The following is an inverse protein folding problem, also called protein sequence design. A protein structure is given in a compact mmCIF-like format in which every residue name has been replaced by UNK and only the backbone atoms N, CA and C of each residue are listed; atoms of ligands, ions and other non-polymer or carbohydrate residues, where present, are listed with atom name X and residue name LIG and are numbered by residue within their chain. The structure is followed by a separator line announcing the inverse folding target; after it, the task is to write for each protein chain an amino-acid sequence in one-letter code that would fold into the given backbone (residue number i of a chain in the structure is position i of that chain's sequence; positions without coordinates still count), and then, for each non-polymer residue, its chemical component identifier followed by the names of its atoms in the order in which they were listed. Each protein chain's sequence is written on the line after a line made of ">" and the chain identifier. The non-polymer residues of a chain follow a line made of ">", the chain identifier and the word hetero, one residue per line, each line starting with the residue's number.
data_IF_566480455854
#
_entry.id   IF_566480455854
#
_cell.length_a   1.000
_cell.length_b   1.000
_cell.length_c   1.000
_cell.angle_alpha   90.00
_cell.angle_beta   90.00
_cell.angle_gamma   90.00
#
_symmetry.space_group_name_H-M   'P 1'
#
loop_
_entity.id
_entity.type
_entity.pdbx_description
1 polymer ?
#
# COMPACT_ATOMS: atom_id res chain seq x y z
N UNK A 1 7.72 2.52 16.84
CA UNK A 1 6.75 1.95 17.61
C UNK A 1 7.64 0.48 17.99
N UNK A 2 7.85 -0.07 18.73
CA UNK A 2 8.94 -1.35 19.35
C UNK A 2 7.84 -2.24 19.40
N UNK A 3 7.50 -3.03 18.21
CA UNK A 3 6.39 -4.23 18.61
C UNK A 3 6.97 -5.74 18.54
N UNK A 4 7.55 -5.69 20.07
CA UNK A 4 8.30 -7.03 20.01
C UNK A 4 6.94 -7.74 20.87
N UNK A 5 5.76 -7.42 21.31
CA UNK A 5 5.03 -8.01 21.83
C UNK A 5 3.47 -8.80 21.19
N UNK A 6 3.62 -9.43 20.69
CA UNK A 6 2.23 -10.01 19.99
C UNK A 6 0.97 -10.47 21.39
N UNK A 7 0.39 -9.82 20.67
CA UNK A 7 -1.12 -10.03 21.53
C UNK A 7 -2.24 -9.75 20.47
N UNK A 8 -3.52 -11.18 19.79
CA UNK A 8 -4.63 -10.81 18.96
C UNK A 8 -3.83 -9.80 17.51
N UNK A 9 -4.73 -10.57 16.31
CA UNK A 9 -4.75 -10.38 14.87
C UNK A 9 -5.07 -8.90 14.94
N UNK A 10 -6.14 -8.33 15.55
CA UNK A 10 -7.35 -7.15 15.18
C UNK A 10 -6.38 -6.20 15.43
N UNK A 11 -5.20 -6.10 17.15
CA UNK A 11 -4.56 -5.33 17.42
C UNK A 11 -3.02 -4.75 16.54
N UNK A 12 -2.55 -6.20 15.84
CA UNK A 12 -1.61 -6.08 14.65
C UNK A 12 -2.06 -5.19 13.80
N UNK A 13 -2.87 -5.23 12.96
CA UNK A 13 -3.44 -4.90 12.35
C UNK A 13 -3.71 -3.44 12.44
N UNK A 14 -4.74 -2.74 13.53
CA UNK A 14 -4.31 -1.61 13.95
C UNK A 14 -3.07 -0.65 14.33
N UNK A 15 -1.93 -1.49 14.46
CA UNK A 15 -0.81 -1.04 15.04
C UNK A 15 0.20 -1.17 13.48
N UNK A 16 -0.30 -2.00 12.43
CA UNK A 16 0.16 -1.34 11.22
C UNK A 16 -0.65 -0.45 10.35
N UNK A 17 -1.74 -0.48 10.62
CA UNK A 17 -2.09 0.89 10.36
C UNK A 17 -1.86 2.74 11.01
N UNK A 18 -1.99 2.39 12.19
CA UNK A 18 -1.02 3.26 12.93
C UNK A 18 0.45 4.02 12.14
N UNK A 19 0.94 2.79 12.27
CA UNK A 19 2.30 3.15 11.45
C UNK A 19 2.33 3.52 10.52
N UNK A 20 1.63 4.42 9.41
CA UNK A 20 1.64 4.59 8.52
C UNK A 20 1.12 6.40 8.50
N UNK A 21 0.96 6.65 9.68
CA UNK A 21 0.71 8.37 10.13
C UNK A 21 1.88 8.47 10.90
N UNK A 22 2.56 9.78 10.44
CA UNK A 22 3.01 10.21 11.51
C UNK A 22 2.80 11.33 12.64
N UNK A 23 2.50 11.02 13.59
CA UNK A 23 2.12 10.96 15.02
C UNK A 23 2.46 11.12 16.10
N UNK A 24 2.35 12.30 17.23
CA UNK A 24 2.58 12.36 18.53
C UNK A 24 1.41 12.52 19.60
N UNK A 25 1.63 11.27 20.56
CA UNK A 25 0.59 11.36 21.50
C UNK A 25 0.80 12.27 22.30
N UNK A 26 -0.50 13.23 22.19
CA UNK A 26 -0.89 14.32 23.07
C UNK A 26 -1.90 13.89 24.31
N UNK A 27 -1.81 14.09 25.62
CA UNK A 27 -2.90 14.19 26.49
C UNK A 27 -3.99 15.42 26.82
N UNK A 28 -5.30 15.08 26.14
CA UNK A 28 -6.15 16.28 26.47
C UNK A 28 -7.25 15.95 27.66
N UNK A 29 -7.07 16.60 28.88
CA UNK A 29 -7.96 16.85 29.77
C UNK A 29 -9.81 16.88 29.23
N UNK A 30 -10.32 16.21 29.78
CA UNK A 30 -11.89 15.90 29.62
C UNK A 30 -13.00 17.20 29.13
N UNK A 31 -12.20 18.49 29.71
CA UNK A 31 -13.02 19.63 29.39
C UNK A 31 -12.62 20.52 28.37
N UNK A 32 -11.62 20.14 27.73
CA UNK A 32 -11.18 20.64 26.48
C UNK A 32 -11.44 19.48 25.52
N UNK A 33 -11.94 18.22 25.66
CA UNK A 33 -12.20 17.15 24.86
C UNK A 33 -13.39 17.40 24.39
N UNK A 34 -14.43 18.07 24.55
CA UNK A 34 -15.95 18.29 24.39
C UNK A 34 -16.64 18.18 23.25
N UNK A 35 -15.99 18.17 21.84
CA UNK A 35 -16.06 17.96 20.85
C UNK A 35 -15.79 16.93 20.36
N UNK A 36 -14.82 16.12 20.55
CA UNK A 36 -15.17 14.38 20.61
C UNK A 36 -15.92 13.66 21.16
N UNK A 37 -16.08 14.81 22.82
CA UNK A 37 -17.38 13.66 23.94
C UNK A 37 -18.40 14.25 23.17
N UNK A 38 -18.99 15.37 22.62
CA UNK A 38 -20.41 15.50 21.42
C UNK A 38 -20.39 14.62 20.55
N UNK A 39 -19.54 14.43 19.69
CA UNK A 39 -19.28 13.52 18.41
C UNK A 39 -19.93 12.21 19.25
N UNK A 40 -19.30 11.58 20.16
CA UNK A 40 -18.69 10.18 20.38
C UNK A 40 -19.96 9.77 21.18
N UNK A 41 -20.59 10.55 21.25
CA UNK A 41 -22.42 10.56 21.96
C UNK A 41 -23.27 10.88 20.83
N UNK A 42 -23.12 11.29 19.94
CA UNK A 42 -24.20 11.06 18.77
C UNK A 42 -23.86 10.02 18.31
N UNK A 43 -25.67 9.53 18.28
CA UNK A 43 -26.16 7.55 18.19
C UNK A 43 -25.43 7.81 16.51
N UNK A 44 -24.51 6.95 16.59
CA UNK A 44 -24.15 7.01 14.47
C UNK A 44 -25.71 5.92 13.91
N UNK A 45 -26.56 6.96 12.95
CA UNK A 45 -27.45 5.84 12.25
C UNK A 45 -26.61 5.05 11.47
N UNK A 46 -27.47 3.68 11.66
CA UNK A 46 -26.85 2.72 10.59
C UNK A 46 -26.64 2.87 9.31
N UNK A 47 -25.70 3.25 8.74
CA UNK A 47 -25.91 3.66 6.71
C UNK A 47 -25.97 2.72 6.49
N UNK A 48 -27.28 2.30 5.50
CA UNK A 48 -27.31 1.25 4.73
C UNK A 48 -25.83 2.09 3.21
N UNK A 49 -25.11 0.67 3.35
CA UNK A 49 -23.77 1.20 2.66
C UNK A 49 -22.86 2.17 3.02
N UNK A 50 -21.99 1.70 4.16
CA UNK A 50 -20.57 2.50 4.66
C UNK A 50 -19.33 1.32 3.70
N UNK A 51 -19.59 1.55 2.22
CA UNK A 51 -18.88 0.94 1.45
C UNK A 51 -17.59 1.72 0.98
N UNK A 52 -17.24 3.08 1.29
CA UNK A 52 -16.79 4.36 1.28
C UNK A 52 -15.47 3.88 2.06
N UNK A 53 -15.46 3.44 3.36
CA UNK A 53 -14.63 3.50 4.36
C UNK A 53 -13.29 1.97 3.80
N UNK A 54 -13.69 1.48 3.13
CA UNK A 54 -12.82 0.59 3.19
C UNK A 54 -12.05 1.01 2.35
N UNK A 55 -10.60 1.76 3.02
CA UNK A 55 -9.02 1.45 2.16
C UNK A 55 -9.55 1.01 0.13
N UNK A 56 -9.58 1.80 -0.51
CA UNK A 56 -9.23 1.45 -2.09
C UNK A 56 -8.28 0.48 -2.35
N UNK A 57 -8.38 -0.48 -1.97
CA UNK A 57 -6.87 -1.66 -3.01
C UNK A 57 -7.10 -1.25 -4.19
N UNK A 58 -6.91 -0.39 -4.84
CA UNK A 58 -6.58 -0.29 -5.99
C UNK A 58 -5.53 -0.86 -6.71
N UNK A 59 -5.71 -1.78 -7.24
CA UNK A 59 -4.65 -2.46 -7.78
C UNK A 59 -4.38 -2.03 -9.40
N UNK A 60 -3.05 -1.19 -9.18
CA UNK A 60 -3.03 -0.50 -10.59
C UNK A 60 -2.37 -1.39 -11.69
N UNK A 61 -1.81 -2.65 -11.19
CA UNK A 61 -0.78 -3.32 -12.43
C UNK A 61 -1.73 -4.47 -12.85
N UNK A 62 -1.59 -4.39 -13.92
CA UNK A 62 -2.28 -5.56 -14.78
C UNK A 62 -1.20 -6.70 -15.08
N UNK A 63 -1.16 -7.98 -14.82
CA UNK A 63 0.00 -9.13 -15.23
C UNK A 63 0.26 -8.80 -16.67
N UNK A 64 -0.40 -8.51 -17.84
CA UNK A 64 -0.23 -8.14 -18.96
C UNK A 64 0.89 -6.83 -19.07
N UNK A 65 0.70 -6.03 -18.34
CA UNK A 65 1.96 -5.02 -18.34
C UNK A 65 3.14 -5.03 -17.92
N UNK A 66 2.85 -6.40 -17.27
CA UNK A 66 4.60 -6.51 -16.35
C UNK A 66 4.92 -7.64 -17.45
N UNK A 67 4.43 -8.59 -17.94
CA UNK A 67 4.96 -8.85 -19.40
C UNK A 67 5.38 -8.09 -20.69
N UNK A 68 4.76 -7.41 -20.64
CA UNK A 68 5.16 -6.05 -21.56
C UNK A 68 6.39 -5.72 -21.46
N UNK A 69 6.47 -5.21 -20.61
CA UNK A 69 7.61 -4.93 -19.21
C UNK A 69 9.42 -5.36 -19.36
N UNK A 70 8.60 -6.46 -19.28
CA UNK A 70 9.85 -7.53 -19.16
C UNK A 70 10.48 -7.89 -20.74
N UNK A 71 9.47 -8.26 -21.43
CA UNK A 71 9.75 -8.38 -22.41
C UNK A 71 10.67 -7.07 -23.54
N UNK A 72 10.38 -6.14 -23.10
CA UNK A 72 11.05 -4.98 -24.06
C UNK A 72 12.59 -5.11 -22.99
N UNK A 73 12.58 -5.07 -22.06
CA UNK A 73 14.26 -5.05 -21.34
C UNK A 73 15.47 -5.41 -21.26
N UNK A 74 15.96 -5.18 -22.41
CA UNK A 74 17.32 -6.04 -22.71
C UNK A 74 17.91 -6.82 -21.16
N UNK A 75 18.15 -6.11 -20.45
CA UNK A 75 19.16 -6.52 -19.69
C UNK A 75 18.39 -7.97 -19.52
N UNK A 76 16.72 -8.22 -19.11
CA UNK A 76 16.81 -9.24 -19.18
C UNK A 76 16.66 -10.50 -19.99
N UNK A 77 16.70 -10.25 -21.30
CA UNK A 77 16.89 -10.75 -22.45
C UNK A 77 18.29 -11.52 -21.84
N UNK A 78 19.39 -10.44 -21.97
CA UNK A 78 20.28 -10.93 -21.72
C UNK A 78 20.90 -12.15 -20.82
N UNK A 79 19.93 -11.79 -19.25
CA UNK A 79 19.99 -12.34 -17.98
C UNK A 79 19.05 -13.79 -18.03
N UNK A 80 18.44 -14.08 -19.23
CA UNK A 80 17.34 -15.33 -18.85
C UNK A 80 18.03 -16.24 -18.66
N UNK A 81 19.08 -16.67 -18.78
CA UNK A 81 19.15 -17.79 -18.25
C UNK A 81 19.67 -18.13 -16.55
N UNK A 82 19.60 -16.81 -16.06
CA UNK A 82 19.92 -16.89 -14.44
C UNK A 82 18.53 -16.43 -13.33
N UNK A 83 17.40 -16.48 -14.33
CA UNK A 83 16.47 -15.87 -13.66
C UNK A 83 15.38 -17.09 -13.95
N UNK A 84 14.43 -17.04 -12.88
CA UNK A 84 13.42 -18.25 -12.66
C UNK A 84 12.22 -17.39 -13.57
N UNK A 85 11.68 -18.38 -14.09
CA UNK A 85 10.50 -18.40 -14.83
C UNK A 85 9.22 -18.87 -14.46
N UNK A 86 8.37 -18.03 -14.39
CA UNK A 86 6.87 -18.76 -13.60
C UNK A 86 6.21 -17.73 -14.06
N UNK A 87 4.72 -18.56 -14.51
CA UNK A 87 4.06 -18.01 -15.57
C UNK A 87 4.28 -16.90 -16.47
N UNK A 88 5.02 -17.21 -17.32
CA UNK A 88 5.83 -16.07 -18.66
C UNK A 88 6.24 -15.07 -17.66
N UNK A 89 6.43 -14.34 -16.23
CA UNK A 89 6.78 -13.54 -15.51
C UNK A 89 8.31 -14.05 -14.90
N UNK A 90 9.06 -13.21 -14.99
CA UNK A 90 10.75 -13.37 -14.82
C UNK A 90 11.03 -12.62 -13.29
N UNK A 91 11.68 -13.50 -12.55
CA UNK A 91 12.10 -13.42 -11.17
C UNK A 91 13.20 -13.52 -10.71
N UNK A 92 13.80 -12.63 -10.12
CA UNK A 92 15.00 -12.62 -9.42
C UNK A 92 14.92 -12.92 -7.58
N UNK A 93 15.87 -14.19 -7.60
CA UNK A 93 16.17 -15.02 -6.77
C UNK A 93 16.92 -13.71 -5.61
N UNK A 94 16.57 -13.38 -4.54
CA UNK A 94 17.13 -13.16 -3.77
C UNK A 94 17.00 -12.94 -1.97
N UNK A 95 18.09 -14.28 -1.38
CA UNK A 95 17.98 -14.74 -0.56
C UNK A 95 17.02 -15.76 -0.29
N UNK A 96 15.89 -15.67 0.36
CA UNK A 96 14.69 -16.80 0.21
C UNK A 96 13.35 -16.08 -0.45
N UNK A 97 13.52 -14.86 -0.97
CA UNK A 97 12.15 -14.47 -1.44
C UNK A 97 12.59 -14.38 -3.30
N UNK A 98 11.59 -13.96 -4.24
CA UNK A 98 11.74 -14.51 -5.54
C UNK A 98 10.59 -13.22 -5.76
N UNK A 99 11.99 -12.40 -6.11
CA UNK A 99 11.03 -10.68 -6.54
C UNK A 99 10.45 -10.46 -8.06
N UNK A 100 9.74 -9.80 -8.36
CA UNK A 100 9.62 -9.30 -9.96
C UNK A 100 10.11 -8.45 -10.63
N UNK A 101 11.10 -8.64 -11.79
CA UNK A 101 11.97 -7.73 -12.29
C UNK A 101 11.52 -6.35 -13.07
N UNK A 102 11.04 -5.41 -12.57
CA UNK A 102 10.85 -4.38 -13.71
C UNK A 102 11.33 -3.59 -14.23
N UNK A 103 11.31 -2.66 -14.99
CA UNK A 103 12.22 -2.05 -15.18
C UNK A 103 11.76 -0.10 -14.79
N UNK A 104 12.81 0.65 -14.97
CA UNK A 104 12.65 2.16 -14.37
C UNK A 104 12.10 2.79 -15.09
N UNK A 105 11.88 2.97 -16.24
CA UNK A 105 10.78 3.63 -16.74
C UNK A 105 9.16 3.27 -16.31
N UNK A 106 9.10 1.97 -16.30
CA UNK A 106 7.43 1.16 -15.94
C UNK A 106 7.02 1.76 -14.43
N UNK A 107 8.29 1.58 -13.35
CA UNK A 107 8.46 1.84 -11.93
C UNK A 107 8.28 3.57 -12.08
N UNK A 108 8.31 4.63 -12.58
CA UNK A 108 8.42 6.06 -12.99
C UNK A 108 6.55 6.02 -13.32
N UNK A 109 6.73 5.70 -14.51
CA UNK A 109 4.86 5.71 -14.94
C UNK A 109 3.81 5.26 -14.01
N UNK A 110 4.14 3.97 -12.97
CA UNK A 110 3.21 3.73 -11.98
C UNK A 110 3.24 4.30 -11.10
N UNK A 111 4.34 5.29 -10.71
CA UNK A 111 4.32 6.19 -9.27
C UNK A 111 3.72 7.14 -9.99
N UNK A 112 3.35 7.74 -11.22
CA UNK A 112 2.58 8.83 -11.82
C UNK A 112 1.33 8.27 -11.75
N UNK A 113 1.10 7.53 -12.24
CA UNK A 113 -0.34 6.45 -12.53
C UNK A 113 -0.75 6.62 -10.85
N UNK A 114 -0.04 6.20 -9.89
CA UNK A 114 -0.72 5.72 -8.42
C UNK A 114 -0.82 7.27 -7.93
N UNK A 115 0.23 8.57 -8.26
CA UNK A 115 -0.37 9.96 -7.70
C UNK A 115 -1.64 11.14 -8.49
N UNK A 116 -2.47 10.16 -9.96
CA UNK A 116 -3.49 10.49 -10.54
C UNK A 116 -4.12 9.76 -9.89
N UNK A 117 -4.30 8.56 -9.72
CA UNK A 117 -5.58 8.19 -8.80
C UNK A 117 -6.14 7.92 -7.24
N UNK A 118 -4.61 8.54 -6.70
CA UNK A 118 -4.99 8.90 -5.63
C UNK A 118 -5.12 10.39 -5.21
N UNK A 119 -5.54 11.13 -5.93
CA UNK A 119 -5.58 12.20 -6.13
C UNK A 119 -4.49 13.65 -5.37
N UNK A 120 -3.14 13.02 -5.31
CA UNK A 120 -2.19 13.76 -5.36
C UNK A 120 -1.67 14.57 -6.44
N UNK A 121 -2.54 15.44 -6.95
CA UNK A 121 -2.55 16.92 -7.83
C UNK A 121 -1.15 17.52 -6.81
N UNK A 122 -0.17 17.20 -7.38
CA UNK A 122 1.11 18.77 -7.36
C UNK A 122 1.37 18.94 -8.73
N UNK A 123 0.94 20.15 -9.14
CA UNK A 123 1.69 20.65 -10.19
C UNK A 123 2.95 20.92 -10.06
N UNK A 124 3.63 20.87 -11.12
CA UNK A 124 5.40 20.57 -11.00
C UNK A 124 6.11 21.72 -10.60
#
# INVERSE_FOLDING_TARGET
>A
MNIKCRTDEELGDLTYYLSQYDFTVKYIPGKENVEADCLSRNPVLESEDNKEDLLKIVNLIQIKDIVEDQEKNENIIEKKHNLIQKNKIYYKKIKKHEKIILSEEFSKKLIKKKRKTCGFLIED
#
